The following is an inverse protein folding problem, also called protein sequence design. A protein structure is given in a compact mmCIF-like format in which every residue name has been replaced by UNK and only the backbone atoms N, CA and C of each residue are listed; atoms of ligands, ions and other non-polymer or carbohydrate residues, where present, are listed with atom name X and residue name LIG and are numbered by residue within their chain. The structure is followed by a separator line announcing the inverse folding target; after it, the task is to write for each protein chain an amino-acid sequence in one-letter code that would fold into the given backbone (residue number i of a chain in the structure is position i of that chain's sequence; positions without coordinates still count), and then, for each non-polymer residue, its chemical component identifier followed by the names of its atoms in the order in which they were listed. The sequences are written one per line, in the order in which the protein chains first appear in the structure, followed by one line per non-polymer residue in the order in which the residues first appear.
data_IF_655377703390
#
_entry.id   IF_655377703390
#
_cell.length_a   1.000
_cell.length_b   1.000
_cell.length_c   1.000
_cell.angle_alpha   90.00
_cell.angle_beta   90.00
_cell.angle_gamma   90.00
#
_symmetry.space_group_name_H-M   'P 1'
#
loop_
_entity.id
_entity.type
_entity.pdbx_description
1 polymer ?
#
# COMPACT_ATOMS: atom_id res chain seq x y z
N UNK A 1 9.70 -25.48 9.96
CA UNK A 1 8.86 -26.66 10.28
C UNK A 1 7.90 -26.30 11.86
N UNK A 2 6.63 -26.07 11.03
CA UNK A 2 5.61 -26.51 11.90
C UNK A 2 4.60 -27.09 10.84
N UNK A 3 4.30 -28.34 10.77
CA UNK A 3 3.93 -28.93 10.23
C UNK A 3 2.38 -29.09 10.94
N UNK A 4 1.08 -28.94 9.87
CA UNK A 4 -0.24 -29.25 10.80
C UNK A 4 -0.75 -29.68 8.96
N UNK A 5 -0.85 -31.11 8.62
CA UNK A 5 -2.11 -32.03 8.60
C UNK A 5 -3.12 -31.94 7.52
N UNK A 6 -2.57 -31.70 6.58
CA UNK A 6 -3.31 -32.01 5.12
C UNK A 6 -4.31 -33.22 5.18
N UNK A 7 -5.25 -33.41 5.48
CA UNK A 7 -5.93 -34.71 5.75
C UNK A 7 -6.15 -35.31 4.39
N UNK A 8 -5.64 -36.83 4.37
CA UNK A 8 -5.45 -37.55 2.90
C UNK A 8 -6.62 -37.51 2.91
N UNK A 9 -7.32 -37.49 1.63
CA UNK A 9 -8.75 -38.19 1.53
C UNK A 9 -8.41 -39.28 0.11
N UNK A 10 -8.09 -40.70 0.05
CA UNK A 10 -8.17 -41.78 -0.33
C UNK A 10 -9.79 -42.16 -0.79
N UNK A 11 -9.84 -41.62 -2.27
CA UNK A 11 -10.63 -42.33 -2.94
C UNK A 11 -11.60 -42.00 -4.14
N UNK A 12 -10.72 -42.48 -5.27
CA UNK A 12 -11.37 -42.61 -6.64
C UNK A 12 -12.12 -41.53 -7.28
N UNK A 13 -11.80 -41.19 -8.22
CA UNK A 13 -12.22 -41.14 -9.58
C UNK A 13 -13.78 -39.65 -9.74
N UNK A 14 -13.29 -38.63 -9.64
CA UNK A 14 -14.47 -38.03 -9.97
C UNK A 14 -14.03 -36.87 -10.76
N UNK A 15 -13.73 -36.26 -12.01
CA UNK A 15 -13.32 -35.66 -12.51
C UNK A 15 -14.47 -34.18 -12.66
N UNK A 16 -13.55 -33.14 -11.69
CA UNK A 16 -14.06 -31.78 -11.33
C UNK A 16 -14.30 -31.04 -9.87
N UNK A 17 -12.66 -31.36 -9.07
CA UNK A 17 -12.46 -30.04 -7.78
C UNK A 17 -11.75 -29.20 -8.42
N UNK A 18 -11.53 -28.32 -9.42
CA UNK A 18 -10.47 -27.17 -9.56
C UNK A 18 -10.79 -26.23 -8.29
N UNK A 19 -9.72 -26.38 -6.82
CA UNK A 19 -10.22 -26.04 -5.85
C UNK A 19 -9.15 -24.57 -6.01
N UNK A 20 -10.72 -23.63 -6.63
CA UNK A 20 -10.62 -22.33 -7.16
C UNK A 20 -9.13 -21.82 -6.06
N UNK A 21 -8.34 -21.42 -6.38
CA UNK A 21 -7.38 -20.12 -5.38
C UNK A 21 -8.23 -18.98 -6.09
N UNK A 22 -9.13 -18.90 -5.02
CA UNK A 22 -9.39 -17.69 -4.64
C UNK A 22 -8.49 -16.30 -4.62
N UNK A 23 -7.62 -16.40 -5.13
CA UNK A 23 -6.73 -14.51 -5.18
C UNK A 23 -7.45 -14.07 -5.03
N UNK A 24 -7.72 -13.41 -4.17
CA UNK A 24 -8.54 -12.16 -3.41
C UNK A 24 -7.33 -11.29 -4.06
N UNK A 25 -7.17 -11.08 -5.30
CA UNK A 25 -6.41 -9.96 -5.52
C UNK A 25 -6.65 -8.96 -5.24
N UNK A 26 -5.95 -8.10 -4.32
CA UNK A 26 -5.94 -7.57 -3.41
C UNK A 26 -5.65 -5.77 -4.15
N UNK A 27 -6.85 -5.47 -4.45
CA UNK A 27 -6.74 -4.28 -5.40
C UNK A 27 -5.17 -3.19 -4.44
N UNK A 28 -4.43 -3.16 -4.43
CA UNK A 28 -3.72 -2.53 -3.85
C UNK A 28 -3.87 -1.10 -4.49
N UNK A 29 -4.74 0.00 -3.92
CA UNK A 29 -4.75 1.02 -4.50
C UNK A 29 -3.70 2.29 -4.51
N UNK A 30 -3.12 1.87 -5.96
CA UNK A 30 -1.87 2.57 -6.29
C UNK A 30 -1.66 4.08 -5.48
N UNK A 31 -0.53 3.99 -4.45
CA UNK A 31 -0.15 5.24 -4.05
C UNK A 31 -0.58 6.36 -4.95
N UNK A 32 -0.91 7.58 -4.70
CA UNK A 32 -0.99 8.67 -5.39
C UNK A 32 0.67 9.39 -5.95
N UNK A 33 0.40 9.15 -7.38
CA UNK A 33 1.78 10.11 -7.65
C UNK A 33 2.09 11.42 -6.99
N UNK A 34 3.61 11.18 -7.21
CA UNK A 34 4.41 12.80 -7.00
C UNK A 34 5.33 12.43 -6.73
N UNK A 35 6.43 13.59 -6.73
CA UNK A 35 7.79 13.50 -6.00
C UNK A 35 7.74 12.81 -4.52
N UNK A 36 7.29 13.06 -3.77
CA UNK A 36 7.19 12.29 -2.38
C UNK A 36 7.74 10.92 -2.36
N UNK A 37 7.35 10.08 -3.67
CA UNK A 37 7.55 8.78 -3.62
C UNK A 37 9.15 8.57 -3.74
N UNK A 38 10.21 9.45 -3.98
CA UNK A 38 11.23 9.54 -4.08
C UNK A 38 12.05 8.94 -2.53
N UNK A 39 11.42 9.58 -1.82
CA UNK A 39 11.59 10.17 -0.74
C UNK A 39 11.14 9.50 1.04
N UNK A 40 9.67 9.44 0.71
CA UNK A 40 8.91 8.63 1.37
C UNK A 40 8.30 6.93 1.42
N UNK A 41 8.40 6.21 2.41
CA UNK A 41 8.04 5.20 2.57
C UNK A 41 6.52 4.51 3.53
N UNK A 42 6.24 3.56 3.04
CA UNK A 42 4.89 3.09 4.01
C UNK A 42 3.74 3.83 3.92
N UNK A 43 3.80 4.08 2.32
CA UNK A 43 2.77 4.94 1.50
C UNK A 43 1.08 4.13 1.80
N UNK A 44 0.22 4.79 2.52
CA UNK A 44 -0.96 3.90 2.26
C UNK A 44 -2.18 4.85 2.66
N UNK A 45 -3.00 4.90 1.89
CA UNK A 45 -4.40 5.85 1.77
C UNK A 45 -5.55 5.28 2.35
N UNK A 46 -6.20 5.84 3.28
CA UNK A 46 -7.09 5.68 4.08
C UNK A 46 -8.35 7.08 4.52
N UNK A 47 -9.37 6.50 4.03
CA UNK A 47 -10.86 7.79 4.14
C UNK A 47 -10.47 8.74 3.47
N UNK A 48 -9.49 8.92 2.11
CA UNK A 48 -9.03 10.50 1.48
C UNK A 48 -7.78 10.98 2.34
N UNK A 49 -7.53 10.51 3.31
CA UNK A 49 -6.06 10.98 3.99
C UNK A 49 -4.97 10.08 3.76
N UNK A 50 -3.59 10.36 2.82
CA UNK A 50 -2.81 10.07 2.52
C UNK A 50 -1.79 10.08 3.87
N UNK A 51 -1.49 8.75 4.30
CA UNK A 51 -0.44 8.48 5.22
C UNK A 51 1.06 8.34 4.74
N UNK A 52 2.21 8.91 4.82
CA UNK A 52 3.57 7.90 4.85
C UNK A 52 4.62 8.25 5.99
N UNK A 53 5.74 7.96 6.04
CA UNK A 53 7.17 7.86 6.59
C UNK A 53 7.90 9.07 5.58
N UNK A 54 8.40 10.15 5.82
CA UNK A 54 9.02 10.56 4.99
C UNK A 54 10.18 11.26 5.24
N UNK A 55 11.45 11.01 4.44
CA UNK A 55 12.53 11.49 5.36
C UNK A 55 13.20 12.70 5.10
N UNK A 56 13.50 13.45 5.99
CA UNK A 56 14.19 15.26 6.65
C UNK A 56 15.34 15.47 5.81
N UNK A 57 15.77 16.52 5.65
CA UNK A 57 16.99 16.88 5.24
C UNK A 57 18.54 16.34 6.10
N UNK A 58 17.85 15.78 7.43
CA UNK A 58 18.93 15.04 8.13
C UNK A 58 19.02 13.60 8.19
N UNK A 59 18.19 13.50 7.24
CA UNK A 59 17.77 11.57 7.34
C UNK A 59 17.14 10.77 7.69
N UNK A 60 16.35 11.40 9.09
CA UNK A 60 15.04 10.68 9.57
C UNK A 60 13.53 10.80 9.09
N UNK A 61 13.32 10.00 9.24
CA UNK A 61 11.83 9.12 8.80
C UNK A 61 10.72 9.73 10.16
N UNK A 62 10.03 10.96 9.50
CA UNK A 62 8.92 11.35 10.17
C UNK A 62 7.31 10.79 9.49
N UNK A 63 6.73 10.65 10.32
CA UNK A 63 5.26 10.31 10.14
C UNK A 63 4.59 11.43 9.71
N UNK A 64 3.92 11.53 8.54
CA UNK A 64 3.18 12.55 7.81
C UNK A 64 2.00 12.05 7.28
N UNK A 65 0.90 12.91 7.49
CA UNK A 65 -0.46 12.30 6.78
C UNK A 65 -0.95 13.83 6.00
N UNK A 66 -1.88 13.65 4.80
CA UNK A 66 -2.38 14.94 4.25
C UNK A 66 -3.85 14.49 4.04
N UNK A 67 -5.08 15.09 4.42
CA UNK A 67 -6.15 15.25 4.62
C UNK A 67 -6.50 15.51 3.23
N UNK A 68 -7.82 15.29 2.55
CA UNK A 68 -8.43 15.09 1.07
C UNK A 68 -6.97 15.42 0.15
N UNK A 69 -6.06 14.83 0.19
CA UNK A 69 -5.21 14.50 -1.08
C UNK A 69 -5.34 14.41 -2.61
N UNK A 70 -7.10 13.80 -2.66
CA UNK A 70 -7.16 13.97 -4.14
C UNK A 70 -7.77 15.46 -4.61
N UNK A 71 -7.66 16.30 -3.48
CA UNK A 71 -7.89 18.02 -3.91
C UNK A 71 -6.75 18.72 -4.82
N UNK A 72 -5.26 18.09 -4.12
CA UNK A 72 -4.69 18.44 -4.87
C UNK A 72 -3.98 18.03 -6.18
N UNK A 73 -3.69 19.65 -6.68
CA UNK A 73 -3.82 20.06 -8.12
C UNK A 73 -2.64 20.00 -8.50
N UNK A 74 -1.55 20.31 -7.80
CA UNK A 74 0.19 19.74 -8.26
C UNK A 74 0.49 18.80 -7.92
N UNK A 75 2.03 18.75 -7.75
CA UNK A 75 2.83 17.63 -7.21
C UNK A 75 2.72 17.43 -5.57
N UNK A 76 2.11 16.60 -5.03
CA UNK A 76 2.56 15.88 -3.78
C UNK A 76 4.08 15.59 -3.72
N UNK A 77 4.52 16.62 -3.07
CA UNK A 77 6.00 16.47 -2.43
C UNK A 77 6.46 16.05 -1.02
N UNK A 78 7.63 15.56 -0.99
CA UNK A 78 8.06 16.01 0.82
C UNK A 78 8.65 17.18 0.96
N UNK A 79 7.68 18.02 1.85
CA UNK A 79 8.69 19.25 2.73
C UNK A 79 9.63 18.67 3.87
N UNK A 80 10.40 18.36 4.14
CA UNK A 80 11.48 18.24 5.32
C UNK A 80 11.08 17.05 6.15
N UNK A 81 10.11 16.25 5.75
CA UNK A 81 9.40 15.03 6.25
C UNK A 81 7.76 15.26 6.22
N UNK A 82 7.44 16.07 5.95
CA UNK A 82 6.32 16.90 5.40
C UNK A 82 5.59 16.40 4.33
N UNK A 83 4.43 15.63 4.03
CA UNK A 83 3.91 15.95 3.06
C UNK A 83 3.35 17.43 2.60
N UNK A 84 3.77 17.33 1.65
CA UNK A 84 3.01 19.16 0.80
C UNK A 84 2.49 18.83 -0.40
N UNK A 85 1.06 19.64 -0.55
CA UNK A 85 0.74 20.17 -1.76
C UNK A 85 1.23 20.94 -2.60
N UNK A 86 2.20 20.93 -3.75
CA UNK A 86 2.26 22.24 -4.63
C UNK A 86 1.17 22.74 -5.46
N UNK A 87 1.35 24.46 -5.78
CA UNK A 87 0.67 24.75 -6.48
C UNK A 87 0.91 24.44 -8.16
N UNK A 88 -0.07 24.50 -8.71
CA UNK A 88 0.20 24.42 -10.28
C UNK A 88 0.08 25.94 -10.33
#
# INVERSE_FOLDING_TARGET
MKSSLVALVLGALSLSAVLSSTELAQAQRRPPEGSYLKTCRDVRTERGTLHARCKDRRGHYHRTRMVDFRRCAGDIHNDNGHLRCGRR
#
